data_IF_192306832911
#
_entry.id   IF_192306832911
#
_cell.length_a   1.000
_cell.length_b   1.000
_cell.length_c   1.000
_cell.angle_alpha   90.00
_cell.angle_beta   90.00
_cell.angle_gamma   90.00
#
_symmetry.space_group_name_H-M   'P 1'
#
loop_
_entity.id
_entity.type
_entity.pdbx_description
1 polymer ?
#
# COMPACT_ATOMS: atom_id res chain seq x y z
N UNK A 1 26.30 44.18 23.88
CA UNK A 1 25.13 43.78 23.65
C UNK A 1 24.40 43.40 22.17
N UNK A 2 24.25 42.29 22.15
CA UNK A 2 23.37 41.71 20.94
C UNK A 2 22.23 40.86 20.89
N UNK A 3 21.10 40.98 21.43
CA UNK A 3 19.84 40.31 21.98
C UNK A 3 19.61 39.70 20.72
N UNK A 4 19.56 38.16 20.73
CA UNK A 4 19.42 37.07 20.16
C UNK A 4 17.85 36.62 20.20
N UNK A 5 17.07 37.68 18.80
CA UNK A 5 15.70 36.91 18.85
C UNK A 5 15.57 35.52 18.46
N UNK A 6 14.96 35.28 19.39
CA UNK A 6 14.25 33.39 19.36
C UNK A 6 13.16 33.62 18.25
N UNK A 7 13.08 32.74 16.94
CA UNK A 7 11.69 32.78 16.57
C UNK A 7 10.44 32.36 16.48
N UNK A 8 9.62 32.79 17.42
CA UNK A 8 8.45 32.55 17.71
C UNK A 8 7.85 31.37 16.69
N UNK A 9 7.38 30.30 17.26
CA UNK A 9 6.58 29.06 16.33
C UNK A 9 5.67 29.95 15.86
N UNK A 10 5.25 29.31 14.30
CA UNK A 10 3.99 29.75 13.92
C UNK A 10 2.79 28.85 14.52
N UNK A 11 1.83 30.31 14.40
CA UNK A 11 0.27 30.60 15.60
C UNK A 11 -0.33 30.15 14.52
N UNK A 12 -0.33 30.11 13.35
CA UNK A 12 -0.96 29.57 12.47
C UNK A 12 -1.32 28.20 12.26
N UNK A 13 -0.90 27.14 12.80
CA UNK A 13 -0.79 25.97 12.96
C UNK A 13 -1.93 25.41 14.10
N UNK A 14 -2.11 26.10 14.93
CA UNK A 14 -2.73 25.78 15.98
C UNK A 14 -4.47 26.37 15.49
N UNK A 15 -4.80 27.69 15.15
CA UNK A 15 -5.71 27.83 14.40
C UNK A 15 -6.51 26.91 13.32
N UNK A 16 -6.06 26.22 12.04
CA UNK A 16 -6.07 25.59 11.50
C UNK A 16 -6.87 24.29 12.03
N UNK A 17 -6.01 23.60 13.44
CA UNK A 17 -6.29 22.38 14.24
C UNK A 17 -7.71 22.39 14.90
N UNK A 18 -7.93 24.10 15.38
CA UNK A 18 -9.03 24.11 16.12
C UNK A 18 -9.95 24.43 15.59
N UNK A 19 -10.05 24.76 14.03
CA UNK A 19 -11.42 25.18 12.92
C UNK A 19 -11.86 23.70 12.45
N UNK A 20 -10.86 22.71 12.93
CA UNK A 20 -10.96 21.69 12.52
C UNK A 20 -11.76 20.53 13.35
N UNK A 21 -11.19 21.02 15.28
CA UNK A 21 -12.15 20.42 15.91
C UNK A 21 -13.05 21.18 16.43
N UNK A 22 -13.35 21.91 15.87
CA UNK A 22 -14.69 22.85 15.94
C UNK A 22 -15.87 22.36 14.63
N UNK A 23 -15.20 21.77 13.46
CA UNK A 23 -16.43 21.19 13.14
C UNK A 23 -16.51 19.82 13.33
N UNK A 24 -15.62 19.05 14.20
CA UNK A 24 -16.28 18.16 14.73
C UNK A 24 -17.24 18.04 15.98
N UNK A 25 -17.82 19.56 16.29
CA UNK A 25 -18.88 19.55 17.51
C UNK A 25 -19.93 19.86 15.97
N UNK A 26 -20.43 19.50 15.37
CA UNK A 26 -21.31 19.22 14.54
C UNK A 26 -22.85 18.77 15.43
N UNK A 27 -23.77 19.16 15.70
CA UNK A 27 -24.82 18.65 16.48
C UNK A 27 -25.20 17.50 15.33
N UNK A 28 -25.59 16.56 15.88
CA UNK A 28 -26.41 15.68 14.98
C UNK A 28 -27.93 15.97 15.13
N UNK A 29 -28.28 17.08 14.71
CA UNK A 29 -29.87 17.55 14.21
C UNK A 29 -30.10 16.52 13.21
N UNK A 30 -30.58 15.63 13.36
CA UNK A 30 -31.71 15.14 12.35
C UNK A 30 -32.55 15.80 12.33
N UNK A 31 -33.35 16.57 11.17
CA UNK A 31 -33.76 17.73 10.74
C UNK A 31 -34.11 16.99 9.22
N UNK A 32 -35.29 16.00 8.36
CA UNK A 32 -36.10 15.91 7.76
C UNK A 32 -36.96 16.93 7.70
N UNK A 33 -37.16 17.68 6.45
CA UNK A 33 -37.24 17.32 4.72
C UNK A 33 -36.51 17.81 4.22
N UNK A 34 -35.93 18.12 3.25
CA UNK A 34 -34.99 18.60 1.76
C UNK A 34 -33.82 18.71 1.98
N UNK A 35 -33.11 18.70 3.38
CA UNK A 35 -31.56 19.40 3.50
C UNK A 35 -30.65 18.05 3.64
N UNK A 36 -29.58 18.41 3.87
CA UNK A 36 -28.21 17.56 3.72
C UNK A 36 -28.02 16.46 4.52
N UNK A 37 -28.51 15.53 5.01
CA UNK A 37 -27.87 14.12 6.26
C UNK A 37 -25.88 14.42 6.21
N UNK A 38 -25.86 15.28 7.24
CA UNK A 38 -24.29 15.05 7.45
C UNK A 38 -23.98 14.10 8.49
N UNK A 39 -22.61 13.73 8.44
CA UNK A 39 -22.43 12.94 9.65
C UNK A 39 -20.72 13.09 9.70
N UNK A 40 -19.84 13.18 10.78
CA UNK A 40 -18.62 12.89 10.96
C UNK A 40 -17.89 11.90 11.73
N UNK A 41 -16.66 11.35 11.68
CA UNK A 41 -15.98 10.74 12.55
C UNK A 41 -14.24 10.88 12.22
N UNK A 42 -14.03 10.78 13.41
CA UNK A 42 -12.52 10.95 13.59
C UNK A 42 -11.48 9.60 14.15
N UNK A 43 -10.53 9.30 14.18
CA UNK A 43 -9.65 8.59 14.22
C UNK A 43 -7.71 9.43 14.54
N UNK A 44 -7.45 9.18 15.59
CA UNK A 44 -6.17 9.74 16.00
C UNK A 44 -5.21 8.61 16.24
N UNK A 45 -4.11 8.56 15.50
CA UNK A 45 -3.06 7.24 15.76
C UNK A 45 -2.00 7.81 16.62
N UNK A 46 -1.09 7.46 17.65
CA UNK A 46 0.24 7.81 17.72
C UNK A 46 1.01 6.72 18.17
N UNK A 47 2.31 6.91 17.54
CA UNK A 47 2.78 5.09 17.40
C UNK A 47 4.55 5.98 16.80
N UNK A 48 5.04 5.02 17.96
CA UNK A 48 6.62 4.65 17.65
C UNK A 48 7.09 3.64 16.72
N UNK A 49 8.10 3.69 15.89
CA UNK A 49 8.48 2.84 15.21
C UNK A 49 10.39 2.46 15.56
N UNK A 50 10.73 1.68 15.37
CA UNK A 50 12.78 1.53 15.85
C UNK A 50 12.75 0.33 14.41
N UNK A 51 13.76 0.53 14.05
CA UNK A 51 14.39 -0.27 12.86
C UNK A 51 15.47 -0.25 12.94
N UNK A 52 16.11 -1.22 12.78
CA UNK A 52 17.58 -1.98 12.70
C UNK A 52 18.17 -1.91 11.62
N UNK A 53 19.00 -1.22 11.12
CA UNK A 53 19.31 -1.35 9.31
C UNK A 53 20.52 -2.57 9.77
N UNK A 54 20.39 -3.28 8.37
CA UNK A 54 21.43 -4.55 8.34
C UNK A 54 23.05 -3.98 8.58
N UNK A 55 23.68 -4.33 9.31
CA UNK A 55 24.96 -3.71 9.70
C UNK A 55 25.95 -4.33 8.16
N UNK A 56 25.88 -5.59 7.51
CA UNK A 56 26.40 -5.75 6.45
C UNK A 56 25.69 -5.78 4.91
N UNK A 57 24.67 -4.49 4.86
CA UNK A 57 24.18 -4.48 3.47
C UNK A 57 24.89 -4.26 2.99
N UNK A 58 24.95 -4.44 1.34
CA UNK A 58 25.84 -4.59 0.19
C UNK A 58 24.80 -3.19 -0.90
N UNK A 59 23.30 -3.38 -0.46
CA UNK A 59 22.97 -2.39 -1.03
C UNK A 59 22.83 -0.71 -0.64
N UNK A 60 22.75 -0.66 0.97
CA UNK A 60 23.14 0.36 1.86
C UNK A 60 23.77 0.25 3.33
N UNK A 61 25.67 -0.18 2.86
CA UNK A 61 26.03 -0.10 4.14
C UNK A 61 26.25 1.54 4.36
N UNK A 62 26.52 1.06 5.82
CA UNK A 62 26.65 2.30 7.06
C UNK A 62 25.16 2.81 7.17
N UNK A 63 23.48 2.39 6.66
CA UNK A 63 23.28 3.22 6.26
C UNK A 63 23.02 4.39 5.33
N UNK A 64 23.97 4.34 4.42
CA UNK A 64 24.24 5.75 3.75
C UNK A 64 23.12 5.96 2.64
N UNK A 65 22.85 5.19 2.09
CA UNK A 65 21.99 5.29 0.56
C UNK A 65 20.87 5.75 1.00
N UNK A 66 19.79 4.35 1.59
CA UNK A 66 18.56 4.86 1.97
C UNK A 66 18.44 5.94 3.26
N UNK A 67 19.17 5.49 3.75
CA UNK A 67 19.22 6.92 5.03
C UNK A 67 17.73 6.40 5.56
N UNK A 68 17.56 4.83 6.27
CA UNK A 68 16.46 4.31 6.95
C UNK A 68 16.27 5.15 8.04
N UNK A 69 15.15 5.58 8.56
CA UNK A 69 15.13 6.17 9.93
C UNK A 69 15.42 4.94 10.87
N UNK A 70 16.28 4.91 12.16
CA UNK A 70 16.36 4.09 13.26
C UNK A 70 14.87 4.12 14.07
N UNK A 71 14.75 5.56 13.95
CA UNK A 71 13.27 5.60 15.60
C UNK A 71 12.69 6.65 14.66
N UNK A 72 11.72 6.88 14.92
CA UNK A 72 10.63 7.63 14.61
C UNK A 72 9.38 7.67 15.30
N UNK A 73 8.78 8.66 15.61
CA UNK A 73 7.35 9.04 16.12
C UNK A 73 6.84 9.34 15.43
N UNK A 74 5.21 9.05 15.15
CA UNK A 74 4.21 9.76 14.27
C UNK A 74 3.14 10.26 15.13
N UNK A 75 2.71 11.13 14.64
CA UNK A 75 0.96 11.22 14.94
C UNK A 75 0.07 11.08 13.70
N UNK A 76 -1.08 10.60 13.61
CA UNK A 76 -1.69 11.13 12.48
C UNK A 76 -3.79 11.59 12.67
N UNK A 77 -3.90 12.26 12.60
CA UNK A 77 -5.54 12.27 12.19
C UNK A 77 -6.22 11.96 11.43
N UNK A 78 -7.22 11.24 11.08
CA UNK A 78 -8.07 10.47 9.83
C UNK A 78 -9.18 11.03 10.26
N UNK A 79 -10.03 11.76 9.12
CA UNK A 79 -11.20 11.91 9.46
C UNK A 79 -11.83 11.71 8.35
N UNK A 80 -13.56 11.43 8.56
CA UNK A 80 -14.44 11.03 7.42
C UNK A 80 -15.75 11.82 7.71
N UNK A 81 -15.70 12.30 6.61
CA UNK A 81 -16.68 13.25 6.34
C UNK A 81 -17.93 12.72 5.55
N UNK A 82 -19.10 12.94 5.64
CA UNK A 82 -20.00 12.12 4.42
C UNK A 82 -21.01 13.49 4.79
N UNK A 83 -21.71 13.45 3.69
CA UNK A 83 -23.14 14.20 3.15
C UNK A 83 -23.86 13.79 1.49
N UNK A 84 -25.32 13.51 2.89
CA UNK A 84 -25.89 12.66 1.24
C UNK A 84 -26.94 13.85 1.76
N UNK A 85 -27.74 13.85 -0.08
CA UNK A 85 -28.96 14.75 -0.54
C UNK A 85 -29.70 13.86 -1.59
N UNK A 86 -30.57 13.08 -1.31
CA UNK A 86 -31.68 12.17 -2.10
C UNK A 86 -30.11 10.98 -3.17
N UNK A 87 -29.86 11.46 -4.33
CA UNK A 87 -28.94 10.31 -5.13
C UNK A 87 -27.25 11.29 -5.01
N UNK A 88 -27.37 11.51 -4.61
CA UNK A 88 -26.17 12.57 -4.30
C UNK A 88 -25.39 12.15 -3.14
N UNK A 89 -24.03 11.60 -2.76
CA UNK A 89 -23.42 11.46 -2.11
C UNK A 89 -21.97 12.17 -1.90
N UNK A 90 -21.31 12.87 -1.08
CA UNK A 90 -20.19 13.15 -0.91
C UNK A 90 -19.71 13.23 0.17
N UNK A 91 -18.64 12.03 -0.05
CA UNK A 91 -17.29 12.13 1.03
C UNK A 91 -16.37 12.45 1.07
N UNK A 92 -15.38 12.51 1.99
CA UNK A 92 -13.83 13.42 2.22
C UNK A 92 -13.30 12.83 3.40
N UNK A 93 -11.99 12.28 3.21
CA UNK A 93 -11.33 11.88 4.19
C UNK A 93 -9.95 12.04 4.41
N UNK A 94 -10.20 13.44 5.10
CA UNK A 94 -8.67 14.67 5.25
C UNK A 94 -7.45 13.63 6.22
N UNK A 95 -6.05 14.09 5.79
CA UNK A 95 -5.52 12.96 6.75
C UNK A 95 -4.34 14.56 7.20
N UNK A 96 -4.16 14.29 8.90
CA UNK A 96 -2.84 15.44 9.34
C UNK A 96 -1.99 14.65 9.29
N UNK A 97 -0.90 14.85 9.12
CA UNK A 97 0.28 13.79 9.49
C UNK A 97 1.34 14.30 10.00
N UNK A 98 1.98 14.44 11.26
CA UNK A 98 3.47 14.84 11.69
C UNK A 98 4.43 13.58 12.04
N UNK A 99 5.46 13.75 11.60
CA UNK A 99 6.89 12.77 11.87
C UNK A 99 7.86 13.19 12.41
N UNK A 100 8.44 12.75 13.50
CA UNK A 100 10.01 13.36 13.82
C UNK A 100 10.70 11.79 13.53
N UNK A 101 11.35 11.94 12.96
CA UNK A 101 12.58 11.01 12.18
C UNK A 101 14.32 11.51 12.76
N UNK A 102 14.73 10.24 13.62
CA UNK A 102 16.40 10.56 14.13
C UNK A 102 17.58 11.14 13.00
N UNK A 103 17.02 10.53 11.57
CA UNK A 103 17.51 10.92 10.41
C UNK A 103 17.19 11.99 9.92
N UNK A 104 16.15 12.16 9.81
CA UNK A 104 15.37 13.55 8.53
C UNK A 104 14.89 14.28 9.27
N UNK A 105 15.11 14.31 10.98
CA UNK A 105 14.06 15.46 11.54
C UNK A 105 12.64 15.39 11.73
N UNK A 106 12.07 16.90 11.52
CA UNK A 106 10.46 16.62 11.99
C UNK A 106 9.97 17.41 10.66
N UNK A 107 8.95 16.33 10.13
CA UNK A 107 7.90 17.16 9.02
C UNK A 107 6.14 16.84 9.62
N UNK A 108 5.52 17.91 9.05
CA UNK A 108 4.18 17.80 9.00
C UNK A 108 3.65 17.93 7.56
N UNK A 109 2.65 17.30 6.99
CA UNK A 109 1.76 17.16 5.91
C UNK A 109 0.08 17.17 6.39
N UNK A 110 -0.15 17.89 5.10
CA UNK A 110 -2.07 17.59 5.53
C UNK A 110 -2.40 17.43 4.13
N UNK A 111 -3.21 16.61 3.82
CA UNK A 111 -3.28 15.87 2.40
C UNK A 111 -4.88 15.12 2.20
N UNK A 112 -5.56 15.85 1.16
CA UNK A 112 -6.74 14.97 0.83
C UNK A 112 -6.82 13.46 0.26
N UNK A 113 -6.82 12.59 1.63
CA UNK A 113 -6.92 10.86 0.95
C UNK A 113 -7.43 10.52 0.30
N UNK A 114 -8.84 10.83 0.66
CA UNK A 114 -10.14 10.34 -0.45
C UNK A 114 -11.05 11.33 -0.91
N UNK A 115 -11.39 11.71 -1.59
CA UNK A 115 -13.09 12.45 -1.52
C UNK A 115 -13.87 11.46 -2.42
N UNK A 116 -15.59 11.93 -2.77
CA UNK A 116 -15.90 11.14 -3.76
C UNK A 116 -17.09 12.48 -3.66
N UNK A 117 -17.85 12.46 -4.94
CA UNK A 117 -18.96 12.86 -5.52
C UNK A 117 -19.43 11.75 -6.59
N UNK A 118 -20.58 11.34 -5.46
CA UNK A 118 -21.50 9.70 -6.04
C UNK A 118 -22.67 10.60 -6.62
N UNK A 119 -23.31 10.42 -7.75
CA UNK A 119 -24.68 10.43 -8.36
C UNK A 119 -25.12 9.02 -8.53
N UNK A 120 -25.97 8.46 -8.30
CA UNK A 120 -27.10 7.19 -7.99
C UNK A 120 -27.92 7.77 -9.15
N UNK A 121 -27.77 7.92 -10.43
CA UNK A 121 -28.95 8.27 -11.18
C UNK A 121 -30.35 7.14 -11.84
N UNK A 122 -30.16 5.97 -11.65
CA UNK A 122 -30.71 5.18 -11.54
C UNK A 122 -30.39 3.54 -10.55
N UNK A 123 -31.44 2.89 -10.66
CA UNK A 123 -31.32 1.32 -9.38
C UNK A 123 -29.70 1.17 -10.15
N UNK A 124 -29.35 1.01 -11.97
CA UNK A 124 -28.56 0.05 -11.88
C UNK A 124 -26.99 1.05 -12.70
N UNK A 125 -27.44 2.11 -12.43
CA UNK A 125 -26.20 3.17 -12.82
C UNK A 125 -26.04 4.15 -11.91
N UNK A 126 -24.71 4.09 -11.78
CA UNK A 126 -24.12 5.03 -10.75
C UNK A 126 -22.77 6.05 -10.89
N UNK A 127 -22.66 7.24 -11.44
CA UNK A 127 -21.46 8.12 -11.58
C UNK A 127 -20.77 8.39 -10.41
N UNK A 128 -19.30 8.40 -10.35
CA UNK A 128 -18.37 9.38 -9.82
C UNK A 128 -17.22 9.79 -10.15
N UNK A 129 -16.73 10.86 -9.41
CA UNK A 129 -15.59 11.40 -9.27
C UNK A 129 -15.35 11.89 -7.86
N UNK A 130 -13.88 11.74 -7.94
CA UNK A 130 -13.17 11.45 -7.05
C UNK A 130 -12.02 11.29 -6.65
N UNK A 131 -11.00 10.88 -5.82
CA UNK A 131 -10.21 10.29 -5.49
C UNK A 131 -10.73 9.39 -4.67
N UNK A 132 -10.10 7.89 -5.21
CA UNK A 132 -10.66 6.57 -4.39
C UNK A 132 -10.25 5.65 -4.63
N UNK A 133 -10.36 4.41 -3.57
CA UNK A 133 -8.81 3.19 -3.49
C UNK A 133 -9.93 2.16 -4.94
N UNK A 134 -8.78 1.91 -5.72
CA UNK A 134 -9.48 1.11 -6.51
C UNK A 134 -8.81 -0.44 -6.52
N UNK A 135 -9.27 -1.15 -5.64
CA UNK A 135 -9.06 -2.26 -5.06
C UNK A 135 -9.99 -3.26 -5.39
N UNK A 136 -9.51 -4.55 -5.81
CA UNK A 136 -9.63 -5.89 -6.02
C UNK A 136 -8.96 -6.65 -6.08
N UNK A 137 -9.50 -8.18 -6.36
CA UNK A 137 -8.66 -9.34 -6.37
C UNK A 137 -8.45 -10.18 -4.73
N UNK A 138 -8.87 -11.23 -4.60
CA UNK A 138 -8.57 -11.90 -2.98
C UNK A 138 -7.13 -11.69 -2.78
N UNK A 139 -5.76 -11.74 -3.35
CA UNK A 139 -4.62 -11.44 -3.13
C UNK A 139 -3.96 -11.39 -1.97
N UNK A 140 -3.50 -11.93 -0.56
CA UNK A 140 -2.91 -11.22 0.52
C UNK A 140 -1.87 -10.37 0.60
N UNK A 141 -0.92 -11.56 -0.45
CA UNK A 141 0.35 -10.75 -0.76
C UNK A 141 0.78 -9.81 -1.27
N UNK A 142 0.61 -10.08 -2.80
CA UNK A 142 0.13 -9.06 -3.88
C UNK A 142 -0.26 -9.26 -4.47
N UNK A 143 -1.05 -8.60 -5.77
CA UNK A 143 -2.24 -8.59 -6.56
C UNK A 143 -1.67 -8.57 -8.02
N UNK A 144 -1.63 -9.26 -8.62
CA UNK A 144 -0.91 -9.24 -10.13
C UNK A 144 -2.47 -8.49 -10.97
N UNK A 145 -3.18 -9.04 -10.57
CA UNK A 145 -4.49 -8.34 -11.48
C UNK A 145 -4.58 -6.93 -11.11
N UNK A 146 -4.14 -6.10 -10.15
CA UNK A 146 -3.92 -4.87 -9.93
C UNK A 146 -3.37 -4.06 -10.08
N UNK A 147 -3.49 -3.09 -11.61
CA UNK A 147 -2.05 -2.17 -11.45
C UNK A 147 -1.53 -1.10 -11.15
N UNK A 148 -2.79 -0.82 -9.89
CA UNK A 148 -2.53 0.60 -9.05
C UNK A 148 -1.76 0.10 -7.63
N UNK A 149 -2.27 -1.09 -7.03
CA UNK A 149 -1.89 -1.42 -5.66
C UNK A 149 -1.74 -2.69 -6.00
N UNK A 150 -0.60 -3.50 -6.87
CA UNK A 150 0.14 -4.54 -6.43
C UNK A 150 0.57 -4.78 -5.45
N UNK A 151 1.20 -3.77 -4.43
CA UNK A 151 1.15 -4.12 -2.59
C UNK A 151 -0.49 -3.38 -1.95
N UNK A 152 -1.12 -4.05 -2.06
CA UNK A 152 -2.62 -3.39 -1.55
C UNK A 152 -2.65 -2.96 -0.32
N UNK A 153 -1.73 -3.04 0.64
CA UNK A 153 -2.01 -2.42 1.85
C UNK A 153 -2.10 -3.80 2.94
N UNK A 154 -2.02 -4.73 2.50
CA UNK A 154 -2.22 -6.01 3.70
C UNK A 154 -1.21 -6.77 4.24
N UNK A 155 0.08 -6.21 3.85
CA UNK A 155 1.32 -6.35 4.49
C UNK A 155 1.81 -4.95 5.77
N UNK A 156 0.53 -4.21 5.89
CA UNK A 156 1.09 -3.10 7.11
C UNK A 156 -0.61 -2.59 7.09
N UNK A 157 -1.02 -2.96 7.71
CA UNK A 157 -2.63 -2.39 8.27
C UNK A 157 -2.73 -1.38 9.18
N UNK A 158 -1.19 -0.58 9.36
CA UNK A 158 -1.60 0.91 9.10
C UNK A 158 -1.35 1.93 9.00
N UNK A 159 -0.99 1.51 7.41
CA UNK A 159 -0.78 2.21 6.15
C UNK A 159 -1.85 2.52 5.44
N UNK A 160 -2.19 3.83 5.64
CA UNK A 160 -3.18 4.15 4.77
C UNK A 160 -3.16 3.86 3.29
N UNK A 161 -3.59 3.46 2.09
CA UNK A 161 -3.58 3.69 0.78
C UNK A 161 -4.15 5.07 0.26
N UNK A 162 -3.48 5.50 -0.82
CA UNK A 162 -3.58 6.56 -1.58
C UNK A 162 -4.88 6.07 -2.31
N UNK A 163 -5.36 7.23 -2.75
CA UNK A 163 -6.83 6.83 -3.64
C UNK A 163 -5.81 7.48 -4.81
N UNK A 164 -6.78 6.99 -5.86
CA UNK A 164 -6.30 7.40 -7.46
C UNK A 164 -7.49 8.89 -7.84
N UNK A 165 -6.94 9.77 -8.40
CA UNK A 165 -7.83 10.55 -8.77
C UNK A 165 -8.57 10.24 -9.96
N UNK A 166 -10.15 9.66 -10.05
CA UNK A 166 -10.84 8.92 -11.42
C UNK A 166 -12.24 9.46 -11.04
N UNK A 167 -12.21 9.72 -12.85
CA UNK A 167 -14.30 9.67 -13.03
C UNK A 167 -14.60 8.30 -14.00
N UNK A 168 -15.64 7.92 -13.14
CA UNK A 168 -15.76 6.81 -13.53
C UNK A 168 -17.85 6.82 -13.57
N UNK A 169 -17.94 5.57 -14.62
CA UNK A 169 -19.47 5.33 -14.77
C UNK A 169 -19.37 3.91 -14.60
N UNK A 170 -20.41 3.41 -13.71
CA UNK A 170 -20.93 1.83 -13.16
C UNK A 170 -21.89 1.53 -13.41
N UNK A 171 -22.00 0.15 -14.17
CA UNK A 171 -23.62 0.03 -14.73
C UNK A 171 -23.53 -1.18 -14.14
N UNK A 172 -24.36 -1.77 -13.63
CA UNK A 172 -24.69 -3.06 -12.79
C UNK A 172 -26.08 -3.29 -12.67
N UNK A 173 -26.62 -4.16 -13.92
CA UNK A 173 -27.68 -4.57 -14.33
C UNK A 173 -28.46 -5.43 -13.22
N UNK A 174 -27.62 -6.07 -12.22
CA UNK A 174 -28.31 -6.72 -11.11
C UNK A 174 -27.21 -6.63 -9.95
N UNK A 175 -27.22 -7.89 -8.90
CA UNK A 175 -26.24 -7.87 -7.79
C UNK A 175 -25.12 -8.57 -7.76
N UNK A 176 -25.08 -9.49 -8.93
CA UNK A 176 -24.42 -10.29 -9.37
C UNK A 176 -23.47 -9.96 -10.28
N UNK A 177 -23.54 -8.97 -11.24
CA UNK A 177 -23.05 -8.32 -12.59
C UNK A 177 -22.51 -7.30 -12.36
N UNK A 178 -21.28 -6.50 -12.55
CA UNK A 178 -21.18 -4.66 -12.56
C UNK A 178 -19.74 -4.81 -13.72
N UNK A 179 -20.24 -3.81 -14.76
CA UNK A 179 -18.88 -2.91 -15.47
C UNK A 179 -18.50 -1.54 -15.13
N UNK A 180 -17.71 -1.51 -14.96
CA UNK A 180 -17.16 -0.29 -14.98
C UNK A 180 -16.03 0.42 -15.72
N UNK A 181 -16.26 1.51 -16.36
CA UNK A 181 -15.17 2.27 -17.21
C UNK A 181 -14.89 3.89 -16.71
N UNK A 182 -13.60 3.43 -16.53
CA UNK A 182 -12.98 4.61 -15.63
C UNK A 182 -12.38 5.82 -16.58
N UNK A 183 -11.80 6.78 -15.96
CA UNK A 183 -10.76 7.98 -16.43
C UNK A 183 -9.94 7.84 -15.39
N UNK A 184 -8.65 7.83 -15.29
CA UNK A 184 -7.66 8.23 -14.10
C UNK A 184 -6.78 8.79 -14.68
N UNK A 185 -6.92 10.37 -13.85
CA UNK A 185 -6.51 11.53 -14.25
C UNK A 185 -5.10 11.19 -13.42
N UNK A 186 -4.77 10.96 -12.10
CA UNK A 186 -3.42 10.56 -11.05
C UNK A 186 -3.37 9.35 -10.56
N UNK A 187 -2.72 8.98 -9.73
CA UNK A 187 -2.41 8.10 -8.81
C UNK A 187 -2.43 8.62 -7.57
N UNK A 188 -2.73 9.82 -7.19
CA UNK A 188 -2.86 10.74 -6.20
C UNK A 188 -2.02 11.45 -5.45
N UNK A 189 -1.59 11.31 -3.82
CA UNK A 189 -0.93 12.47 -3.26
C UNK A 189 0.84 11.13 -2.98
N UNK A 190 0.39 10.17 -3.38
CA UNK A 190 1.98 9.08 -3.45
C UNK A 190 2.03 9.24 -4.52
N UNK A 191 1.87 9.68 -6.03
CA UNK A 191 2.30 9.18 -6.81
C UNK A 191 3.19 8.94 -7.04
N UNK A 192 3.96 8.23 -7.79
CA UNK A 192 5.45 8.03 -8.16
C UNK A 192 5.72 9.11 -9.51
N UNK A 193 7.02 9.88 -9.72
CA UNK A 193 7.12 10.99 -10.30
C UNK A 193 7.98 9.99 -10.97
N UNK A 194 8.04 10.22 -12.57
CA UNK A 194 6.98 10.59 -13.34
C UNK A 194 5.19 9.18 -13.11
N UNK A 195 4.48 10.34 -12.53
CA UNK A 195 3.59 9.30 -12.54
C UNK A 195 2.95 7.97 -13.58
N UNK A 196 2.82 6.86 -13.40
CA UNK A 196 3.17 5.47 -14.38
C UNK A 196 1.70 5.80 -14.67
N UNK A 197 0.30 6.27 -14.15
CA UNK A 197 -0.85 5.91 -14.53
C UNK A 197 -1.64 7.43 -14.79
N UNK A 198 -1.01 8.01 -14.96
CA UNK A 198 -1.54 9.49 -15.42
C UNK A 198 -2.02 9.32 -16.47
N UNK A 199 -3.06 9.79 -16.68
CA UNK A 199 -3.63 9.97 -18.31
C UNK A 199 -4.43 8.75 -18.47
N UNK A 200 -4.54 7.30 -18.06
CA UNK A 200 -4.83 5.82 -18.08
C UNK A 200 -6.47 5.89 -18.20
N UNK A 201 -6.82 5.12 -18.93
CA UNK A 201 -8.21 4.56 -18.66
C UNK A 201 -8.27 3.09 -18.13
N UNK A 202 -9.47 2.76 -17.90
CA UNK A 202 -9.77 1.54 -17.45
C UNK A 202 -11.19 0.68 -17.30
N UNK A 203 -11.58 -0.16 -17.73
CA UNK A 203 -12.43 -0.89 -18.18
C UNK A 203 -12.46 -2.04 -17.07
N UNK A 204 -13.31 -2.33 -16.15
CA UNK A 204 -13.32 -3.86 -15.75
C UNK A 204 -14.83 -4.12 -15.86
N UNK A 205 -14.72 -5.52 -15.49
CA UNK A 205 -15.77 -5.60 -15.64
C UNK A 205 -16.07 -7.13 -14.16
N UNK A 206 -17.41 -7.29 -13.75
CA UNK A 206 -17.04 -8.44 -12.31
C UNK A 206 -18.24 -9.09 -12.73
N UNK A 207 -18.20 -10.53 -12.04
CA UNK A 207 -19.09 -11.41 -11.89
C UNK A 207 -18.93 -11.92 -9.91
N UNK A 208 -20.47 -11.87 -9.63
CA UNK A 208 -20.51 -12.17 -8.19
C UNK A 208 -21.51 -13.46 -8.33
N UNK A 209 -21.65 -14.63 -7.27
CA UNK A 209 -22.36 -15.00 -7.09
C UNK A 209 -21.83 -15.62 -5.33
N UNK A 210 -22.91 -16.57 -4.94
CA UNK A 210 -22.79 -17.02 -4.04
C UNK A 210 -21.33 -17.73 -3.36
N UNK A 211 -20.87 -18.63 -4.25
CA UNK A 211 -19.85 -19.42 -4.28
C UNK A 211 -18.57 -19.07 -4.74
N UNK A 212 -19.19 -17.82 -6.13
CA UNK A 212 -18.10 -17.15 -6.71
C UNK A 212 -17.95 -15.95 -7.11
N UNK A 213 -16.72 -15.51 -7.29
CA UNK A 213 -16.41 -14.26 -7.44
C UNK A 213 -15.40 -14.11 -8.66
N UNK A 214 -15.47 -13.41 -9.66
CA UNK A 214 -14.79 -13.44 -10.45
C UNK A 214 -14.36 -11.81 -11.38
N UNK A 215 -12.82 -11.23 -11.94
CA UNK A 215 -13.52 -10.35 -12.56
C UNK A 215 -12.15 -10.17 -13.30
N UNK A 216 -12.23 -9.38 -14.75
CA UNK A 216 -11.25 -9.03 -16.09
C UNK A 216 -11.36 -7.59 -15.60
N UNK A 217 -9.75 -7.08 -16.14
CA UNK A 217 -9.28 -5.32 -15.91
C UNK A 217 -8.78 -5.01 -16.95
N UNK A 218 -9.00 -4.37 -17.78
CA UNK A 218 -7.97 -3.87 -18.89
C UNK A 218 -7.57 -2.35 -18.76
N UNK A 219 -6.19 -1.98 -18.74
CA UNK A 219 -5.94 -0.52 -18.70
C UNK A 219 -5.15 -0.19 -19.83
N UNK A 220 -5.09 1.22 -20.04
CA UNK A 220 -4.24 1.60 -21.07
C UNK A 220 -3.92 3.05 -20.82
N UNK A 221 -2.30 2.73 -20.97
CA UNK A 221 -1.66 4.36 -20.50
C UNK A 221 -1.08 5.06 -21.78
N UNK A 222 -1.13 6.34 -22.12
CA UNK A 222 -0.47 7.20 -22.94
C UNK A 222 1.20 6.48 -22.81
N UNK A 223 1.70 6.07 -24.27
CA UNK A 223 2.95 5.97 -24.79
C UNK A 223 3.72 4.90 -23.89
N UNK A 224 3.25 3.87 -23.23
CA UNK A 224 3.21 2.07 -22.46
C UNK A 224 2.10 1.03 -22.69
N UNK A 225 2.44 -0.48 -22.98
CA UNK A 225 2.07 -1.11 -22.74
C UNK A 225 1.00 -1.33 -22.09
N UNK A 226 -0.43 -2.05 -22.78
CA UNK A 226 -1.41 -1.97 -21.86
C UNK A 226 -1.34 -3.24 -20.58
N UNK A 227 -2.10 -3.05 -19.94
CA UNK A 227 -2.30 -3.68 -18.96
C UNK A 227 -3.38 -4.76 -18.96
N UNK A 228 -3.65 -6.09 -18.79
CA UNK A 228 -4.30 -6.94 -18.56
C UNK A 228 -4.63 -7.55 -17.29
N UNK A 229 -5.45 -7.99 -16.45
CA UNK A 229 -5.56 -8.38 -15.34
C UNK A 229 -6.81 -9.31 -14.72
N UNK A 230 -6.59 -10.31 -14.48
CA UNK A 230 -7.79 -11.11 -13.65
C UNK A 230 -7.90 -11.75 -12.58
N UNK A 231 -8.92 -11.67 -11.93
CA UNK A 231 -9.03 -13.05 -10.91
C UNK A 231 -10.26 -13.80 -10.52
N UNK A 232 -9.99 -14.89 -9.82
CA UNK A 232 -11.26 -15.65 -9.57
C UNK A 232 -11.14 -16.10 -8.04
N UNK A 233 -12.29 -15.90 -7.15
CA UNK A 233 -12.43 -16.64 -6.15
C UNK A 233 -13.25 -17.64 -6.28
N UNK A 234 -13.54 -18.99 -5.30
CA UNK A 234 -14.32 -20.20 -5.25
C UNK A 234 -14.81 -20.69 -3.69
N UNK A 235 -15.32 -20.43 -3.01
CA UNK A 235 -15.80 -20.94 -1.99
C UNK A 235 -16.10 -22.29 -2.33
N UNK A 236 -15.27 -23.11 -1.83
CA UNK A 236 -15.47 -24.87 -2.11
C UNK A 236 -16.36 -25.28 -0.88
N UNK A 237 -16.44 -25.19 0.29
CA UNK A 237 -17.31 -25.35 1.25
C UNK A 237 -16.93 -24.01 2.35
N UNK A 238 -17.73 -24.58 3.51
CA UNK A 238 -17.62 -23.34 4.32
C UNK A 238 -16.35 -22.72 5.05
N UNK A 239 -15.35 -24.01 4.84
CA UNK A 239 -14.13 -23.80 5.40
C UNK A 239 -13.04 -23.44 4.62
N UNK A 240 -12.68 -24.16 2.87
CA UNK A 240 -12.37 -23.60 2.16
C UNK A 240 -12.53 -22.64 0.79
N UNK A 241 -11.36 -21.89 0.98
CA UNK A 241 -11.68 -20.88 -0.37
C UNK A 241 -10.71 -20.86 -0.86
N UNK A 242 -10.50 -21.54 -2.36
CA UNK A 242 -9.54 -21.07 -3.30
C UNK A 242 -10.01 -19.85 -4.59
N UNK A 243 -8.56 -19.25 -4.72
CA UNK A 243 -8.50 -18.03 -5.50
C UNK A 243 -7.14 -18.14 -6.19
N UNK A 244 -7.24 -17.43 -7.37
CA UNK A 244 -6.41 -16.84 -8.27
C UNK A 244 -6.09 -15.59 -8.75
N UNK A 245 -5.09 -15.04 -9.28
CA UNK A 245 -4.93 -13.98 -9.67
C UNK A 245 -4.05 -14.10 -10.69
N UNK A 246 -4.02 -13.17 -11.99
CA UNK A 246 -3.10 -13.19 -12.96
C UNK A 246 -2.98 -11.37 -13.75
N UNK A 247 -2.06 -10.95 -13.99
CA UNK A 247 -1.34 -9.41 -14.30
C UNK A 247 -0.71 -10.17 -15.50
N UNK A 248 -0.84 -9.11 -16.83
CA UNK A 248 0.36 -9.04 -17.77
C UNK A 248 0.98 -7.45 -17.98
N UNK A 249 1.59 -6.58 -17.97
CA UNK A 249 1.70 -5.12 -17.98
C UNK A 249 3.49 -5.15 -18.70
N UNK A 250 3.78 -3.96 -18.35
CA UNK A 250 5.24 -3.40 -18.32
C UNK A 250 5.35 -2.85 -17.27
N UNK A 251 6.60 -2.59 -16.78
CA UNK A 251 7.00 -0.96 -15.98
C UNK A 251 7.26 0.38 -16.87
N UNK A 252 7.11 0.91 -16.54
CA UNK A 252 7.18 2.81 -16.83
C UNK A 252 8.43 3.38 -16.39
N UNK A 253 9.42 1.97 -15.58
CA UNK A 253 11.00 2.51 -15.06
C UNK A 253 11.54 1.22 -14.64
N UNK A 254 12.64 0.57 -15.41
CA UNK A 254 13.18 -0.68 -14.71
C UNK A 254 14.17 -0.64 -14.78
N UNK A 255 15.38 -1.41 -13.87
CA UNK A 255 16.52 -1.53 -13.63
C UNK A 255 16.52 -3.19 -14.70
N UNK A 256 17.50 -2.84 -16.07
CA UNK A 256 17.66 -3.72 -16.83
C UNK A 256 18.85 -4.08 -15.91
N UNK A 257 18.75 -5.59 -15.47
CA UNK A 257 20.34 -6.11 -15.29
C UNK A 257 21.11 -6.66 -16.35
N UNK A 258 22.49 -5.76 -16.40
CA UNK A 258 23.22 -6.11 -17.58
C UNK A 258 23.84 -7.60 -17.18
N UNK A 259 23.94 -8.26 -17.94
CA UNK A 259 24.52 -9.72 -17.67
C UNK A 259 25.62 -9.83 -17.15
N UNK A 260 26.48 -8.39 -17.04
CA UNK A 260 27.85 -8.53 -16.16
C UNK A 260 27.60 -7.33 -15.16
N UNK A 261 27.65 -7.62 -14.24
CA UNK A 261 28.34 -7.01 -12.91
C UNK A 261 28.88 -5.76 -12.90
N UNK A 262 30.30 -5.69 -14.22
CA UNK A 262 31.14 -4.67 -13.87
C UNK A 262 30.61 -3.46 -15.04
N UNK A 263 29.31 -3.58 -15.69
CA UNK A 263 28.79 -2.63 -16.38
C UNK A 263 28.10 -1.53 -15.88
N UNK A 264 27.82 -0.37 -15.90
CA UNK A 264 26.83 0.67 -15.24
C UNK A 264 25.56 0.45 -15.55
N UNK A 265 25.27 0.50 -14.15
CA UNK A 265 23.42 0.40 -14.30
C UNK A 265 23.05 1.37 -14.95
N UNK A 266 22.04 0.60 -16.29
CA UNK A 266 21.16 0.88 -17.00
C UNK A 266 19.46 0.89 -16.47
N UNK A 267 18.87 2.06 -16.37
CA UNK A 267 17.61 2.43 -16.09
C UNK A 267 16.80 2.61 -17.38
N UNK A 268 16.48 1.55 -18.03
CA UNK A 268 15.47 1.67 -19.35
C UNK A 268 13.82 2.48 -19.21
N UNK A 269 13.16 3.01 -19.72
CA UNK A 269 11.60 3.83 -19.64
C UNK A 269 10.41 2.61 -19.76
N UNK A 270 10.99 1.63 -20.29
CA UNK A 270 10.01 0.85 -20.14
C UNK A 270 10.46 -1.03 -20.45
N UNK A 271 9.64 -1.44 -19.15
CA UNK A 271 10.13 -2.90 -19.26
C UNK A 271 9.54 -4.37 -20.17
N UNK A 272 10.17 -5.26 -20.76
CA UNK A 272 9.52 -6.03 -21.88
C UNK A 272 8.02 -6.11 -20.86
N UNK A 273 7.31 -6.73 -21.65
CA UNK A 273 5.76 -7.21 -21.15
C UNK A 273 6.16 -8.69 -20.67
N UNK A 274 5.79 -8.68 -19.21
CA UNK A 274 5.83 -9.93 -18.41
C UNK A 274 4.73 -10.23 -18.16
N UNK A 275 4.10 -11.45 -17.42
CA UNK A 275 3.00 -11.95 -16.57
C UNK A 275 3.30 -12.41 -15.25
N UNK A 276 2.55 -11.97 -14.65
CA UNK A 276 2.75 -12.69 -13.14
C UNK A 276 1.23 -13.68 -12.89
N UNK A 277 1.45 -14.16 -12.25
CA UNK A 277 0.47 -15.27 -11.43
C UNK A 277 0.29 -15.50 -10.11
N UNK A 278 -1.08 -15.24 -9.45
CA UNK A 278 -0.99 -16.15 -8.08
C UNK A 278 -1.76 -16.94 -7.82
N UNK A 279 -1.68 -17.94 -6.78
CA UNK A 279 -2.21 -18.97 -6.71
C UNK A 279 -2.59 -19.28 -5.27
N UNK A 280 -3.85 -19.00 -4.36
CA UNK A 280 -4.41 -18.97 -2.90
C UNK A 280 -4.98 -19.81 -2.93
N UNK A 281 -4.66 -20.31 -1.20
CA UNK A 281 -6.23 -21.41 -1.01
C UNK A 281 -6.03 -20.63 0.88
N UNK A 282 -7.33 -20.19 1.38
CA UNK A 282 -7.55 -20.58 2.46
C UNK A 282 -8.36 -20.96 3.33
N UNK A 283 -7.78 -21.93 4.79
CA UNK A 283 -8.79 -23.04 5.21
C UNK A 283 -9.09 -21.82 6.62
N UNK A 284 -10.51 -21.81 6.55
CA UNK A 284 -10.70 -21.74 8.17
C UNK A 284 -11.36 -22.78 9.02
N UNK A 285 -11.05 -22.70 10.45
CA UNK A 285 -10.55 -23.75 11.59
C UNK A 285 -12.41 -23.17 12.39
N UNK A 286 -12.63 -24.23 12.83
CA UNK A 286 -13.96 -23.80 13.64
C UNK A 286 -13.81 -22.63 14.67
N UNK A 287 -12.74 -22.46 15.55
CA UNK A 287 -12.37 -20.97 16.35
C UNK A 287 -12.27 -20.19 15.63
N UNK A 288 -12.95 -19.95 14.47
CA UNK A 288 -12.57 -19.02 13.44
C UNK A 288 -11.29 -17.93 13.16
N UNK A 289 -10.37 -18.94 13.42
CA UNK A 289 -8.89 -18.65 12.44
C UNK A 289 -8.99 -18.98 11.48
N UNK A 290 -8.43 -18.42 10.17
CA UNK A 290 -7.80 -19.01 9.02
C UNK A 290 -6.59 -19.13 8.74
N UNK A 291 -5.96 -20.11 8.27
CA UNK A 291 -4.89 -20.35 7.47
C UNK A 291 -4.30 -20.12 6.24
N UNK A 292 -4.28 -18.88 5.45
CA UNK A 292 -3.99 -18.75 3.91
C UNK A 292 -2.31 -18.92 3.73
N UNK A 293 -2.33 -20.11 2.49
CA UNK A 293 -1.30 -19.90 1.39
C UNK A 293 -1.35 -19.85 0.38
N UNK A 294 -0.52 -18.66 -0.02
CA UNK A 294 -0.29 -18.19 -1.44
C UNK A 294 0.63 -18.81 -2.58
N UNK A 295 1.32 -18.89 -3.46
CA UNK A 295 2.41 -18.98 -4.47
C UNK A 295 2.02 -17.76 -5.17
N UNK A 296 3.00 -16.67 -5.32
CA UNK A 296 3.26 -15.94 -6.40
C UNK A 296 4.25 -16.04 -7.53
N UNK A 297 3.99 -16.41 -8.29
CA UNK A 297 5.24 -15.85 -9.38
C UNK A 297 5.32 -14.34 -10.19
N UNK A 298 5.77 -13.92 -9.79
CA UNK A 298 6.57 -12.32 -10.14
C UNK A 298 7.00 -12.27 -11.61
N UNK A 299 6.62 -12.19 -12.35
CA UNK A 299 7.58 -11.80 -14.20
C UNK A 299 8.83 -10.70 -14.16
N UNK A 300 8.28 -9.72 -13.41
CA UNK A 300 9.02 -8.27 -13.48
C UNK A 300 10.38 -8.78 -12.46
N UNK A 301 10.37 -9.66 -11.93
CA UNK A 301 11.21 -10.19 -11.42
C UNK A 301 12.85 -10.45 -11.72
N UNK A 302 13.91 -10.33 -11.18
CA UNK A 302 15.28 -11.02 -11.83
C UNK A 302 15.15 -12.63 -11.49
N UNK A 303 15.99 -13.43 -12.70
CA UNK A 303 15.81 -14.70 -13.07
C UNK A 303 17.73 -14.55 -12.27
N UNK A 304 17.86 -15.96 -11.90
CA UNK A 304 19.20 -16.14 -10.88
C UNK A 304 19.98 -15.51 -11.81
N UNK A 305 20.21 -15.30 -12.55
CA UNK A 305 21.72 -14.72 -13.37
C UNK A 305 21.95 -13.23 -13.25
N UNK A 306 20.46 -12.49 -13.45
CA UNK A 306 20.18 -11.08 -13.92
C UNK A 306 20.34 -10.96 -11.67
N UNK A 307 19.57 -11.40 -10.95
CA UNK A 307 20.40 -11.10 -9.00
C UNK A 307 21.36 -11.47 -8.76
N UNK A 308 22.24 -12.31 -9.59
CA UNK A 308 23.73 -12.40 -8.75
C UNK A 308 24.30 -10.68 -9.47
N UNK A 309 24.05 -10.64 -10.48
CA UNK A 309 24.46 -9.81 -11.49
C UNK A 309 23.98 -8.03 -10.66
N UNK A 310 22.88 -8.15 -10.31
CA UNK A 310 22.73 -6.96 -9.20
C UNK A 310 23.03 -7.00 -8.01
N UNK A 311 22.85 -8.08 -7.04
CA UNK A 311 23.92 -7.54 -5.89
C UNK A 311 25.26 -8.01 -6.12
N UNK A 312 25.47 -8.53 -7.14
CA UNK A 312 27.51 -8.24 -7.14
C UNK A 312 27.82 -7.04 -7.59
N UNK A 313 26.83 -6.03 -8.33
CA UNK A 313 27.24 -4.92 -8.86
C UNK A 313 27.08 -3.81 -7.27
N UNK A 314 26.09 -4.41 -6.65
CA UNK A 314 26.16 -3.55 -5.08
C UNK A 314 27.37 -3.71 -4.49
N UNK A 315 28.28 -4.94 -4.30
CA UNK A 315 28.85 -5.12 -3.81
C UNK A 315 30.46 -4.44 -4.07
N UNK A 316 29.97 -4.48 -6.05
CA UNK A 316 31.71 -4.24 -6.20
C UNK A 316 31.13 -2.38 -6.17
N UNK A 317 30.35 -2.00 -6.03
CA UNK A 317 30.28 -0.37 -5.54
C UNK A 317 29.98 -0.14 -4.41
N UNK A 318 29.84 -0.72 -3.59
CA UNK A 318 29.80 -0.68 -2.05
C UNK A 318 31.78 -0.58 -1.75
N UNK A 319 32.65 -1.03 -2.09
CA UNK A 319 34.28 -0.89 -2.03
C UNK A 319 34.78 -0.01 -2.83
N UNK A 320 33.55 0.43 -3.13
CA UNK A 320 34.30 2.07 -4.00
C UNK A 320 33.97 3.39 -3.34
N UNK A 321 32.72 3.22 -2.64
CA UNK A 321 32.23 4.08 -1.27
C UNK A 321 33.76 5.19 -0.36
N UNK A 322 33.00 6.28 -0.94
CA UNK A 322 32.43 7.42 -0.64
C UNK A 322 32.48 7.63 -2.49
N UNK A 323 32.92 7.26 -3.53
CA UNK A 323 32.77 7.93 -5.17
C UNK A 323 31.22 7.77 -5.29
N UNK A 324 30.99 9.14 -5.81
CA UNK A 324 30.10 9.49 -6.17
C UNK A 324 29.09 8.97 -7.32
N UNK A 325 29.88 8.23 -7.79
CA UNK A 325 29.09 7.01 -9.32
C UNK A 325 28.89 5.88 -8.36
N UNK A 326 29.34 5.57 -7.23
CA UNK A 326 29.15 4.61 -6.75
C UNK A 326 28.22 4.34 -5.43
N UNK A 327 27.35 5.50 -4.92
CA UNK A 327 26.79 6.07 -4.36
C UNK A 327 25.23 6.30 -5.43
N UNK A 328 25.70 7.03 -6.52
CA UNK A 328 24.73 7.10 -7.48
C UNK A 328 23.98 5.31 -8.09
N UNK A 329 25.18 4.36 -8.25
CA UNK A 329 24.84 2.88 -8.71
C UNK A 329 24.14 2.60 -7.66
N UNK A 330 24.28 2.81 -6.27
CA UNK A 330 23.14 2.00 -5.11
C UNK A 330 22.06 2.66 -5.09
N UNK A 331 22.24 3.74 -5.01
CA UNK A 331 20.89 4.50 -5.16
C UNK A 331 19.80 4.41 -6.61
N UNK A 332 20.40 3.98 -7.52
CA UNK A 332 19.51 3.43 -8.46
C UNK A 332 19.30 2.22 -8.60
N UNK A 333 20.19 1.42 -7.86
CA UNK A 333 20.12 -0.13 -7.47
C UNK A 333 18.29 0.06 -6.37
N UNK A 334 18.58 0.62 -5.46
CA UNK A 334 17.21 0.87 -4.90
C UNK A 334 15.91 0.92 -5.38
N UNK A 335 16.27 2.18 -6.19
CA UNK A 335 15.07 3.40 -6.32
C UNK A 335 14.47 2.80 -7.66
N UNK A 336 14.85 1.70 -8.73
CA UNK A 336 14.13 1.62 -9.88
C UNK A 336 14.46 -0.17 -10.02
N UNK A 337 14.96 -0.97 -8.93
CA UNK A 337 14.82 -2.14 -8.58
C UNK A 337 13.13 -2.48 -8.38
N UNK A 338 13.17 -3.99 -8.99
CA UNK A 338 11.32 -4.03 -9.21
C UNK A 338 10.85 -4.18 -7.71
N UNK A 339 9.46 -4.54 -7.20
CA UNK A 339 8.91 -4.19 -6.07
C UNK A 339 9.55 -5.58 -5.57
N UNK A 340 9.39 -6.61 -6.12
CA UNK A 340 10.11 -8.07 -5.96
C UNK A 340 11.10 -8.58 -6.23
N UNK A 341 12.27 -8.61 -5.74
CA UNK A 341 13.58 -9.01 -6.84
C UNK A 341 13.39 -10.38 -7.22
N UNK A 342 12.72 -11.32 -6.40
CA UNK A 342 12.72 -12.32 -7.08
C UNK A 342 11.66 -12.83 -7.62
N UNK A 343 11.47 -13.99 -8.60
CA UNK A 343 10.14 -14.42 -9.06
C UNK A 343 9.18 -15.38 -8.85
N UNK A 344 9.94 -15.82 -7.77
CA UNK A 344 8.99 -16.95 -6.69
C UNK A 344 8.69 -16.63 -5.43
N UNK A 345 7.54 -16.55 -5.27
CA UNK A 345 7.77 -16.61 -3.41
C UNK A 345 6.56 -17.96 -2.66
N UNK A 346 6.61 -18.19 -2.13
CA UNK A 346 5.45 -18.57 -0.86
C UNK A 346 5.14 -17.12 0.32
N UNK A 347 3.83 -17.14 0.43
CA UNK A 347 3.29 -16.92 1.74
C UNK A 347 2.62 -17.86 2.41
N UNK A 348 2.73 -17.42 3.55
CA UNK A 348 1.91 -17.70 4.12
C UNK A 348 0.74 -17.04 5.62
N UNK A 349 -0.22 -16.65 5.76
CA UNK A 349 -0.48 -15.86 6.61
C UNK A 349 -1.68 -16.86 7.66
N UNK A 350 -1.34 -16.57 8.82
CA UNK A 350 -2.12 -17.34 10.13
C UNK A 350 -2.86 -16.07 10.82
N UNK A 351 -3.90 -15.74 11.21
CA UNK A 351 -4.76 -15.01 11.86
C UNK A 351 -6.25 -15.03 12.58
N UNK A 352 -6.01 -15.01 13.73
CA UNK A 352 -7.72 -14.70 13.94
C UNK A 352 -8.66 -14.30 13.38
N UNK A 353 -10.07 -14.10 13.85
CA UNK A 353 -11.72 -13.41 13.23
C UNK A 353 -11.10 -11.74 13.65
N UNK A 354 -11.47 -11.21 12.12
CA UNK A 354 -11.47 -9.67 12.87
C UNK A 354 -12.75 -8.95 13.29
N UNK A 355 -13.67 -10.37 13.98
CA UNK A 355 -14.77 -9.80 14.26
C UNK A 355 -14.74 -10.14 16.03
N UNK A 356 -13.50 -10.70 16.60
CA UNK A 356 -13.11 -11.27 17.67
C UNK A 356 -13.14 -10.19 18.79
N UNK A 357 -13.87 -10.31 19.41
CA UNK A 357 -13.81 -9.38 21.25
C UNK A 357 -12.78 -8.95 21.57
N UNK A 358 -11.65 -9.95 21.56
CA UNK A 358 -10.36 -10.38 22.70
C UNK A 358 -9.33 -9.12 21.60
N UNK A 359 -9.66 -8.95 20.51
CA UNK A 359 -8.48 -8.27 19.72
C UNK A 359 -8.40 -9.03 18.53
N UNK A 360 -7.33 -8.54 17.16
CA UNK A 360 -7.02 -9.04 16.13
C UNK A 360 -5.83 -9.25 15.79
N UNK A 361 -5.44 -10.42 15.46
CA UNK A 361 -3.56 -10.91 15.30
C UNK A 361 -3.69 -11.05 13.56
N UNK A 362 -2.30 -10.93 13.08
CA UNK A 362 -1.98 -11.65 11.58
C UNK A 362 -0.47 -12.01 11.93
N UNK A 363 -0.01 -13.42 11.97
CA UNK A 363 1.04 -13.40 11.36
C UNK A 363 1.40 -13.97 10.13
N UNK A 364 2.04 -13.52 9.10
CA UNK A 364 2.53 -13.55 7.92
C UNK A 364 4.20 -13.57 7.34
N UNK A 365 4.48 -14.54 6.87
CA UNK A 365 5.66 -15.56 6.17
C UNK A 365 5.70 -15.55 4.89
N UNK A 366 6.86 -14.60 4.44
CA UNK A 366 6.95 -14.52 2.84
C UNK A 366 8.27 -14.95 2.83
N UNK A 367 8.41 -16.24 1.46
CA UNK A 367 9.38 -16.34 1.45
C UNK A 367 10.13 -17.13 -0.01
N UNK A 368 11.12 -16.29 0.08
CA UNK A 368 11.82 -16.19 -1.40
C UNK A 368 12.25 -17.61 -2.07
N UNK A 369 11.97 -18.10 -2.74
CA UNK A 369 12.40 -19.56 -3.47
C UNK A 369 13.67 -18.98 -4.29
N UNK A 370 14.15 -17.75 -4.48
CA UNK A 370 15.15 -18.09 -5.42
C UNK A 370 16.22 -17.92 -4.85
N UNK A 371 16.47 -16.75 -3.49
CA UNK A 371 18.03 -17.21 -2.25
C UNK A 371 17.44 -18.02 -1.41
N UNK A 372 16.35 -18.25 -0.92
CA UNK A 372 15.75 -19.00 0.22
C UNK A 372 15.80 -18.06 1.50
N UNK A 373 15.62 -16.55 1.30
CA UNK A 373 15.61 -15.56 2.02
C UNK A 373 13.29 -15.54 2.69
N UNK A 374 13.65 -15.30 3.64
CA UNK A 374 12.31 -15.02 4.35
C UNK A 374 12.14 -13.41 5.14
N UNK A 375 11.12 -13.22 5.71
CA UNK A 375 10.50 -11.97 5.93
C UNK A 375 9.11 -12.38 7.08
N UNK A 376 9.34 -12.53 8.20
CA UNK A 376 8.08 -12.68 8.72
C UNK A 376 7.49 -11.98 10.03
N UNK A 377 6.39 -11.14 9.57
CA UNK A 377 5.98 -10.28 10.15
C UNK A 377 4.43 -10.58 11.01
N UNK A 378 4.62 -9.52 11.59
CA UNK A 378 3.31 -9.70 13.20
C UNK A 378 2.58 -8.49 13.10
N UNK A 379 1.19 -8.68 12.94
CA UNK A 379 0.45 -7.25 13.23
C UNK A 379 -0.17 -7.67 14.12
N UNK A 380 -0.46 -7.14 15.12
CA UNK A 380 -1.24 -7.48 16.49
C UNK A 380 -2.15 -5.98 16.85
N UNK A 381 -3.82 -5.90 17.24
CA UNK A 381 -4.41 -5.21 17.98
C UNK A 381 -4.90 -5.15 19.05
N UNK A 382 -5.57 -4.63 20.39
CA UNK A 382 -6.39 -4.81 21.02
C UNK A 382 -6.95 -3.87 21.48
N UNK A 383 -8.48 -3.95 21.79
CA UNK A 383 -8.94 -3.00 22.42
C UNK A 383 -9.15 -2.63 24.04
N UNK A 384 -8.34 -1.28 24.59
CA UNK A 384 -8.30 -1.45 25.61
C UNK A 384 -9.61 -1.10 26.35
N UNK A 385 -10.24 -0.16 25.67
CA UNK A 385 -11.71 0.44 25.96
C UNK A 385 -12.06 0.78 24.52
N UNK A 386 -13.71 1.38 24.49
CA UNK A 386 -14.14 1.49 23.28
C UNK A 386 -14.05 2.41 22.70
N UNK A 387 -13.00 3.28 23.17
CA UNK A 387 -11.90 4.36 22.06
C UNK A 387 -10.89 4.30 22.09
N UNK A 388 -10.11 3.49 22.28
CA UNK A 388 -8.53 3.08 22.62
C UNK A 388 -8.12 2.01 22.25
N UNK A 389 -7.63 1.87 20.97
CA UNK A 389 -6.51 0.28 20.65
C UNK A 389 -5.52 0.31 20.91
N UNK A 390 -4.79 -0.46 21.58
CA UNK A 390 -3.23 -0.67 21.54
C UNK A 390 -3.23 -1.41 20.42
N UNK A 391 -1.90 -0.83 19.52
CA UNK A 391 -1.64 -2.39 18.22
C UNK A 391 0.36 -2.35 18.02
N UNK A 392 0.49 -3.43 17.21
CA UNK A 392 1.82 -3.55 17.01
C UNK A 392 1.93 -4.06 15.70
N UNK A 393 3.31 -3.59 15.01
CA UNK A 393 3.55 -4.21 13.82
C UNK A 393 5.17 -4.82 13.84
N UNK A 394 5.25 -6.16 13.82
CA UNK A 394 6.93 -6.56 14.22
C UNK A 394 6.75 -6.76 12.42
N UNK A 395 8.18 -7.27 12.05
CA UNK A 395 8.68 -7.67 11.00
C UNK A 395 10.47 -7.90 11.01
N UNK A 396 10.54 -8.94 10.79
CA UNK A 396 12.04 -9.80 10.57
C UNK A 396 12.08 -10.22 9.95
N UNK A 397 12.96 -10.04 8.81
CA UNK A 397 13.21 -10.84 7.32
C UNK A 397 14.56 -11.73 8.37
N UNK A 398 14.71 -12.51 7.43
CA UNK A 398 15.56 -13.95 7.39
C UNK A 398 16.37 -14.29 6.20
N UNK A 399 17.69 -13.57 6.36
CA UNK A 399 18.52 -14.03 4.92
C UNK A 399 19.88 -13.36 5.22
N UNK A 400 20.75 -13.45 4.65
CA UNK A 400 21.95 -13.02 4.81
C UNK A 400 22.17 -11.86 3.89
N UNK A 401 23.42 -11.26 4.04
CA UNK A 401 23.57 -10.51 2.81
C UNK A 401 23.84 -10.66 0.98
N UNK A 402 23.32 -9.56 0.55
CA UNK A 402 22.81 -10.53 -0.73
C UNK A 402 21.37 -10.82 -1.12
N UNK A 403 20.49 -11.41 -0.09
CA UNK A 403 19.63 -11.58 -0.27
C UNK A 403 18.42 -10.73 -0.21
N UNK A 404 17.14 -11.06 -0.77
CA UNK A 404 15.86 -9.88 -0.93
C UNK A 404 15.92 -9.44 0.57
N UNK A 405 15.56 -10.28 1.19
CA UNK A 405 14.57 -9.64 2.57
C UNK A 405 15.78 -9.43 3.49
N UNK A 406 16.89 -9.89 3.27
CA UNK A 406 18.03 -9.67 4.39
C UNK A 406 19.02 -8.42 4.36
N UNK A 407 18.64 -7.88 3.63
CA UNK A 407 19.84 -7.19 2.74
C UNK A 407 19.57 -5.26 3.50
N UNK A 408 18.00 -5.05 4.00
CA UNK A 408 18.22 -3.55 4.39
C UNK A 408 17.97 -3.22 5.74
N UNK A 409 17.02 -4.17 6.68
CA UNK A 409 17.37 -3.90 7.93
C UNK A 409 17.42 -5.41 8.49
N UNK A 410 17.40 -5.79 9.69
CA UNK A 410 17.79 -6.91 10.73
C UNK A 410 16.22 -7.13 11.52
N UNK A 411 15.39 -5.77 11.74
CA UNK A 411 13.94 -5.91 12.37
C UNK A 411 13.77 -4.91 12.26
N UNK A 412 12.24 -4.67 12.19
CA UNK A 412 11.59 -3.33 12.69
C UNK A 412 10.12 -3.71 13.44
N UNK A 413 10.26 -2.75 14.18
CA UNK A 413 8.68 -2.83 15.32
C UNK A 413 8.10 -1.77 15.30
N UNK A 414 6.92 -1.17 15.17
CA UNK A 414 6.09 -0.29 15.38
C UNK A 414 4.89 -0.61 16.79
N UNK A 415 5.21 -0.19 17.49
CA UNK A 415 4.15 0.26 18.61
C UNK A 415 3.40 1.22 18.96
N UNK A 416 1.97 1.03 19.44
CA UNK A 416 1.31 2.55 19.10
C UNK A 416 -0.45 2.56 19.29
N UNK A 417 -0.82 3.46 19.73
CA UNK A 417 -2.47 3.45 19.77
C UNK A 417 -3.09 4.59 19.09
N UNK A 418 -4.49 4.01 18.75
CA UNK A 418 -5.43 4.64 17.85
C UNK A 418 -6.66 5.01 19.05
N UNK A 419 -7.03 6.23 18.84
CA UNK A 419 -8.28 6.77 19.64
C UNK A 419 -9.46 6.93 18.80
N UNK A 420 -10.67 6.60 18.55
CA UNK A 420 -11.76 6.80 17.56
C UNK A 420 -12.70 7.54 18.63
N UNK A 421 -13.12 8.45 17.81
CA UNK A 421 -13.77 10.38 18.08
C UNK A 421 -14.78 10.38 17.39
N UNK A 422 -16.38 10.08 17.68
CA UNK A 422 -17.13 10.63 17.61
C UNK A 422 -17.87 11.33 16.63
#
# INVERSE_FOLDING_TARGET
MSGTRRPRPPSFRLRALAALLGALALPQTAAADEGWALSADATLYGYANTLQPAHDSIQNPDNRIARLPRDSLTFEGRFNLKAERGPLRLTARPIVHWQHDNQQGSGSRSYLSQWQLRWRTDTAITAAIGRETLSWGPAQFRSPSNPYYFDNGRSNPIRELSGVDVARLIWAPDVTRSVYLARIASSGHDAARPDPWADSWLLKADLRSDDLAAGLALASRPQAGHFVGAHLQHTVSDEWLLYGEFGSSTLTRSLRPAGDAAQPVRIADESPRHSSWLLGASYTLENGHSLTAEYLRYGHGYDGAARRSHFGRAEMATTRLPAADAAQALGAGLGAAPPLLARDYLHLIWQNSPLSDDGYWRLMLSHSLADRSAQASLFAERPLNRHITAFMLGTVPVGGRGTEFGDLFDYSLTLGARIALP
#
